data_IF_000395948332
#
_entry.id   IF_000395948332
#
_cell.length_a   1.000
_cell.length_b   1.000
_cell.length_c   1.000
_cell.angle_alpha   90.00
_cell.angle_beta   90.00
_cell.angle_gamma   90.00
#
_symmetry.space_group_name_H-M   'P 1'
#
loop_
_entity.id
_entity.type
_entity.pdbx_description
1 polymer ?
#
# COMPACT_ATOMS: atom_id res chain seq x y z
N UNK A 1 -20.98 6.85 4.33
CA UNK A 1 -21.07 7.79 5.34
C UNK A 1 -22.09 8.11 6.61
N UNK A 2 -20.90 8.21 7.84
CA UNK A 2 -21.21 7.88 8.98
C UNK A 2 -20.40 8.91 9.96
N UNK A 3 -18.86 9.43 9.05
CA UNK A 3 -18.01 10.43 10.22
C UNK A 3 -18.58 11.87 9.81
N UNK A 4 -18.88 12.48 8.83
CA UNK A 4 -19.79 13.94 8.64
C UNK A 4 -20.56 13.81 9.64
N UNK A 5 -21.60 12.62 10.00
CA UNK A 5 -22.42 13.02 10.98
C UNK A 5 -22.00 13.19 12.15
N UNK A 6 -20.82 12.28 12.77
CA UNK A 6 -20.37 12.22 14.10
C UNK A 6 -19.72 13.69 14.23
N UNK A 7 -19.06 14.49 12.50
CA UNK A 7 -18.37 15.92 13.41
C UNK A 7 -19.11 16.65 13.18
N UNK A 8 -20.50 16.66 12.99
CA UNK A 8 -21.51 17.72 12.66
C UNK A 8 -22.07 17.24 14.15
N UNK A 9 -22.58 16.21 14.65
CA UNK A 9 -22.77 16.43 15.80
C UNK A 9 -22.15 16.78 17.31
N UNK A 10 -20.90 16.46 16.72
CA UNK A 10 -20.04 17.08 17.91
C UNK A 10 -19.43 18.51 17.75
N UNK A 11 -19.82 18.80 16.82
CA UNK A 11 -20.27 20.79 16.51
C UNK A 11 -20.79 21.28 17.38
N UNK A 12 -22.21 20.42 16.95
CA UNK A 12 -23.21 21.19 17.88
C UNK A 12 -23.41 20.45 19.74
N UNK A 13 -22.73 20.22 19.99
CA UNK A 13 -21.88 20.36 21.59
C UNK A 13 -22.69 18.40 22.01
N UNK A 14 -22.79 17.66 21.39
CA UNK A 14 -23.56 16.71 21.84
C UNK A 14 -21.93 16.03 22.22
N UNK A 15 -22.08 14.79 23.01
CA UNK A 15 -20.70 14.18 24.19
C UNK A 15 -20.82 12.84 23.07
N UNK A 16 -20.14 12.19 23.22
CA UNK A 16 -19.40 11.20 22.79
C UNK A 16 -20.50 9.71 22.88
N UNK A 17 -20.75 9.85 23.87
CA UNK A 17 -22.08 8.51 24.24
C UNK A 17 -23.28 8.82 23.42
N UNK A 18 -23.60 10.04 23.28
CA UNK A 18 -24.94 10.62 22.59
C UNK A 18 -24.91 10.30 21.24
N UNK A 19 -23.73 10.38 20.58
CA UNK A 19 -23.56 10.60 19.21
C UNK A 19 -23.71 8.87 18.60
N UNK A 20 -23.12 7.91 19.45
CA UNK A 20 -22.68 6.53 19.89
C UNK A 20 -24.26 6.34 19.49
N UNK A 21 -25.02 6.37 20.89
CA UNK A 21 -25.76 6.02 20.66
C UNK A 21 -27.47 6.31 19.22
N UNK A 22 -27.13 7.41 18.95
CA UNK A 22 -27.84 7.72 17.79
C UNK A 22 -27.36 7.31 16.31
N UNK A 23 -26.01 7.44 16.04
CA UNK A 23 -25.56 6.84 15.05
C UNK A 23 -25.02 5.19 14.53
N UNK A 24 -25.50 4.60 15.98
CA UNK A 24 -24.99 3.17 15.79
C UNK A 24 -23.30 2.91 15.47
N UNK A 25 -22.85 3.72 16.26
CA UNK A 25 -21.22 3.45 15.89
C UNK A 25 -20.78 2.73 16.93
N UNK A 26 -19.59 1.91 16.75
CA UNK A 26 -18.52 1.72 17.82
C UNK A 26 -18.12 2.99 18.96
N UNK A 27 -18.23 3.03 19.70
CA UNK A 27 -17.22 3.91 21.26
C UNK A 27 -16.18 4.55 20.44
N UNK A 28 -15.10 3.12 20.27
CA UNK A 28 -13.79 3.54 20.12
C UNK A 28 -13.69 4.25 18.18
N UNK A 29 -14.51 3.99 17.56
CA UNK A 29 -14.72 4.95 16.35
C UNK A 29 -15.24 5.95 16.48
N UNK A 30 -16.57 6.17 17.13
CA UNK A 30 -16.81 7.81 17.22
C UNK A 30 -15.94 8.83 18.22
N UNK A 31 -14.65 8.28 19.13
CA UNK A 31 -13.77 8.79 19.46
C UNK A 31 -12.48 9.28 18.79
N UNK A 32 -12.11 8.30 18.12
CA UNK A 32 -11.16 7.93 16.88
C UNK A 32 -11.31 9.39 15.70
N UNK A 33 -12.59 9.29 15.62
CA UNK A 33 -12.96 10.33 14.91
C UNK A 33 -12.96 12.13 15.57
N UNK A 34 -13.47 11.87 16.54
CA UNK A 34 -13.30 13.33 17.50
C UNK A 34 -12.31 13.52 17.69
N UNK A 35 -10.63 12.84 18.30
CA UNK A 35 -9.75 13.05 18.20
C UNK A 35 -9.11 13.51 17.08
N UNK A 36 -9.27 12.88 16.10
CA UNK A 36 -8.67 13.23 14.66
C UNK A 36 -8.94 15.07 13.96
N UNK A 37 -10.41 14.77 14.66
CA UNK A 37 -10.65 16.59 14.01
C UNK A 37 -10.07 17.39 14.98
N UNK A 38 -10.07 16.99 16.35
CA UNK A 38 -9.30 18.05 17.14
C UNK A 38 -7.81 18.39 16.87
N UNK A 39 -6.88 17.31 16.53
CA UNK A 39 -5.96 17.80 16.03
C UNK A 39 -5.57 18.11 14.66
N UNK A 40 -6.25 17.89 13.87
CA UNK A 40 -6.52 18.77 12.74
C UNK A 40 -6.61 19.95 12.78
N UNK A 41 -7.70 20.65 14.30
CA UNK A 41 -7.56 22.28 13.86
C UNK A 41 -6.75 22.36 14.27
N UNK A 42 -5.72 21.69 15.71
CA UNK A 42 -4.79 21.97 16.65
C UNK A 42 -3.85 22.11 15.43
N UNK A 43 -3.64 21.76 14.57
CA UNK A 43 -2.41 21.94 13.71
C UNK A 43 -2.34 22.80 12.67
N UNK A 44 -3.40 23.13 12.51
CA UNK A 44 -4.19 24.24 11.41
C UNK A 44 -3.95 25.46 12.00
N UNK A 45 -4.32 26.07 13.52
CA UNK A 45 -4.25 27.16 14.18
C UNK A 45 -2.94 27.82 13.83
N UNK A 46 -2.04 26.95 13.24
CA UNK A 46 -0.81 27.65 12.75
C UNK A 46 -1.26 28.62 11.74
N UNK A 47 -1.79 28.66 10.68
CA UNK A 47 -2.24 28.93 9.25
C UNK A 47 -3.41 30.19 9.22
N UNK A 48 -3.01 31.18 8.32
CA UNK A 48 -3.89 32.09 7.63
C UNK A 48 -5.08 31.49 7.62
N UNK A 49 -6.56 32.20 7.98
CA UNK A 49 -7.63 31.76 7.33
C UNK A 49 -8.44 30.76 7.84
N UNK A 50 -9.25 30.56 8.83
CA UNK A 50 -10.63 29.89 9.70
C UNK A 50 -10.92 28.76 8.02
N UNK A 51 -11.66 29.37 7.89
CA UNK A 51 -12.74 29.06 6.70
C UNK A 51 -12.17 27.75 5.74
N UNK A 52 -10.67 28.37 4.89
CA UNK A 52 -9.70 27.37 4.29
C UNK A 52 -9.53 26.49 5.25
N UNK A 53 -9.17 26.53 6.36
CA UNK A 53 -8.76 25.85 7.34
C UNK A 53 -9.39 24.89 7.31
N UNK A 54 -10.65 25.17 7.90
CA UNK A 54 -12.01 24.48 8.39
C UNK A 54 -12.04 23.13 6.86
N UNK A 55 -12.29 23.51 5.89
CA UNK A 55 -12.44 22.85 4.43
C UNK A 55 -11.41 21.77 4.39
N UNK A 56 -9.93 22.18 4.69
CA UNK A 56 -9.08 21.25 4.82
C UNK A 56 -9.00 19.93 5.85
N UNK A 57 -9.64 20.93 7.18
CA UNK A 57 -9.46 19.54 8.16
C UNK A 57 -10.32 18.97 8.07
N UNK A 58 -11.98 18.96 7.38
CA UNK A 58 -12.39 18.22 7.18
C UNK A 58 -12.08 16.73 6.07
N UNK A 59 -11.58 17.38 5.09
CA UNK A 59 -11.24 16.18 3.90
C UNK A 59 -10.15 15.54 4.80
N UNK A 60 -8.94 16.05 5.38
CA UNK A 60 -8.17 15.62 6.47
C UNK A 60 -8.35 14.30 7.50
N UNK A 61 -9.85 14.87 7.79
CA UNK A 61 -10.11 13.66 9.19
C UNK A 61 -10.66 12.76 8.04
N UNK A 62 -11.78 12.86 6.74
CA UNK A 62 -12.42 12.11 6.36
C UNK A 62 -11.56 11.00 5.14
N UNK A 63 -10.37 10.86 4.85
CA UNK A 63 -9.17 10.26 4.35
C UNK A 63 -9.05 9.46 5.41
N UNK A 64 -9.57 8.35 5.82
CA UNK A 64 -9.80 6.89 6.19
C UNK A 64 -8.68 6.35 5.27
N UNK A 65 -6.77 6.95 5.70
CA UNK A 65 -6.01 6.12 5.17
C UNK A 65 -5.62 4.73 6.29
N UNK A 66 -5.46 3.57 5.87
CA UNK A 66 -5.56 2.38 6.67
C UNK A 66 -4.06 2.43 7.21
N UNK A 67 -3.16 2.85 8.42
CA UNK A 67 -2.08 2.45 8.78
C UNK A 67 -1.38 1.32 8.32
N UNK A 68 -0.95 1.63 7.05
CA UNK A 68 0.28 0.25 6.43
C UNK A 68 1.38 0.49 6.81
N UNK A 69 2.17 1.30 7.52
CA UNK A 69 2.93 1.92 7.62
C UNK A 69 4.15 0.29 8.22
N UNK A 70 3.08 -0.56 8.94
CA UNK A 70 3.89 -1.60 9.75
C UNK A 70 3.83 -2.84 9.10
N UNK A 71 3.27 -2.89 7.66
CA UNK A 71 3.00 -3.94 7.00
C UNK A 71 5.10 -4.11 6.57
N UNK A 72 5.59 -4.46 6.94
CA UNK A 72 6.47 -5.48 6.01
C UNK A 72 6.57 -6.72 5.30
N UNK A 73 6.68 -7.25 4.25
CA UNK A 73 7.23 -8.39 3.44
C UNK A 73 7.56 -9.39 4.82
N UNK A 74 6.98 -10.79 4.93
CA UNK A 74 8.02 -11.50 5.75
C UNK A 74 8.55 -12.45 4.80
N UNK A 75 8.05 -12.88 4.19
CA UNK A 75 7.99 -14.31 3.07
C UNK A 75 9.04 -13.58 1.68
N UNK A 76 9.11 -12.36 1.50
CA UNK A 76 10.39 -12.18 0.79
C UNK A 76 11.29 -11.08 0.95
N UNK A 77 12.82 -12.27 1.74
CA UNK A 77 14.09 -11.78 1.99
C UNK A 77 14.68 -10.90 0.73
N UNK A 78 15.28 -10.36 1.23
CA UNK A 78 16.69 -9.46 0.16
C UNK A 78 17.55 -10.56 -0.10
N UNK A 79 17.76 -12.04 0.17
CA UNK A 79 18.31 -12.69 -0.55
C UNK A 79 17.01 -13.63 -1.45
N UNK A 80 16.05 -13.72 -1.24
CA UNK A 80 14.92 -14.41 -1.97
C UNK A 80 14.79 -13.29 -3.56
N UNK A 81 14.75 -12.12 -3.28
CA UNK A 81 15.71 -11.32 -4.30
C UNK A 81 16.17 -10.99 -4.98
N UNK A 82 17.51 -11.00 -4.61
CA UNK A 82 18.43 -11.57 -4.92
C UNK A 82 18.80 -12.60 -6.25
N UNK A 83 18.20 -13.62 -5.42
CA UNK A 83 17.82 -14.77 -5.99
C UNK A 83 17.31 -15.24 -7.27
N UNK A 84 16.21 -14.49 -7.30
CA UNK A 84 15.44 -14.14 -8.26
C UNK A 84 15.65 -13.44 -9.63
N UNK A 85 16.79 -12.26 -9.39
CA UNK A 85 16.97 -11.40 -10.05
C UNK A 85 18.07 -12.08 -11.13
N UNK A 86 18.93 -12.64 -10.30
CA UNK A 86 19.94 -14.12 -10.94
C UNK A 86 19.87 -14.90 -11.93
N UNK A 87 18.23 -15.65 -11.74
CA UNK A 87 17.84 -16.51 -12.62
C UNK A 87 17.27 -15.47 -13.66
N UNK A 88 16.78 -14.49 -13.29
CA UNK A 88 16.23 -13.47 -14.58
C UNK A 88 16.77 -12.90 -15.67
N UNK A 89 18.27 -12.32 -14.67
CA UNK A 89 19.24 -12.55 -15.89
C UNK A 89 20.03 -13.23 -16.84
N UNK A 90 20.24 -14.60 -15.82
CA UNK A 90 19.88 -15.71 -16.68
C UNK A 90 19.16 -16.13 -17.75
N UNK A 91 17.77 -16.05 -17.30
CA UNK A 91 16.89 -16.25 -18.69
C UNK A 91 17.31 -14.83 -19.99
N UNK A 92 17.43 -13.88 -19.56
CA UNK A 92 17.49 -12.59 -20.46
C UNK A 92 19.03 -12.88 -21.37
N UNK A 93 19.87 -13.50 -20.81
CA UNK A 93 21.16 -13.64 -21.73
C UNK A 93 20.63 -15.04 -22.61
N UNK A 94 19.88 -16.06 -22.20
CA UNK A 94 19.42 -17.37 -22.83
C UNK A 94 18.36 -16.90 -23.84
N UNK A 95 17.22 -16.08 -23.41
CA UNK A 95 16.53 -15.11 -24.65
C UNK A 95 17.31 -14.64 -25.78
N UNK A 96 18.38 -13.72 -25.79
CA UNK A 96 19.14 -13.22 -26.61
C UNK A 96 19.59 -13.87 -27.63
N UNK A 97 20.50 -15.23 -26.97
CA UNK A 97 20.63 -16.25 -27.68
C UNK A 97 20.11 -16.93 -28.45
N UNK A 98 18.93 -17.27 -28.21
CA UNK A 98 17.67 -18.68 -28.69
C UNK A 98 16.45 -17.84 -29.37
N UNK A 99 16.47 -16.57 -28.80
CA UNK A 99 14.87 -16.14 -29.18
C UNK A 99 13.81 -16.32 -28.55
N UNK A 100 12.80 -16.46 -28.80
CA UNK A 100 11.47 -16.76 -28.21
C UNK A 100 11.71 -18.44 -28.31
N UNK A 101 11.41 -18.77 -26.97
CA UNK A 101 12.06 -20.47 -26.75
C UNK A 101 10.80 -21.36 -26.11
N UNK A 102 10.77 -22.27 -26.27
CA UNK A 102 9.62 -23.76 -25.73
C UNK A 102 9.84 -23.39 -23.94
N UNK A 103 11.50 -23.51 -23.66
CA UNK A 103 11.39 -23.66 -22.45
C UNK A 103 11.83 -22.38 -21.33
N UNK A 104 10.88 -21.33 -21.64
CA UNK A 104 11.30 -19.83 -20.54
C UNK A 104 10.90 -20.48 -19.57
N UNK A 105 11.45 -19.46 -18.79
CA UNK A 105 11.75 -19.46 -17.15
C UNK A 105 10.12 -19.22 -16.60
N UNK A 106 9.44 -20.35 -16.54
CA UNK A 106 7.56 -19.87 -15.89
C UNK A 106 8.18 -19.17 -14.35
N UNK A 107 6.87 -18.91 -13.74
CA UNK A 107 7.14 -18.75 -12.21
C UNK A 107 6.91 -19.71 -11.08
N UNK A 108 6.27 -20.98 -11.60
CA UNK A 108 6.39 -22.42 -10.86
C UNK A 108 7.61 -22.52 -10.91
N UNK A 109 8.46 -22.90 -11.84
CA UNK A 109 9.50 -23.36 -12.02
C UNK A 109 10.32 -22.79 -11.20
N UNK A 110 10.69 -21.08 -10.63
CA UNK A 110 10.98 -20.26 -9.88
C UNK A 110 10.64 -20.57 -8.62
N UNK A 111 9.73 -20.16 -8.11
CA UNK A 111 9.12 -21.14 -7.08
C UNK A 111 9.80 -22.46 -6.40
N UNK A 112 9.83 -23.73 -7.63
CA UNK A 112 10.57 -24.56 -7.43
C UNK A 112 11.68 -24.75 -6.97
N UNK A 113 12.31 -23.87 -7.92
CA UNK A 113 13.76 -23.72 -7.55
C UNK A 113 13.74 -22.96 -5.71
N UNK A 114 12.95 -22.31 -5.44
CA UNK A 114 13.71 -21.42 -3.91
C UNK A 114 13.24 -22.31 -3.06
N UNK A 115 12.07 -23.30 -3.29
CA UNK A 115 11.94 -24.24 -2.57
C UNK A 115 12.77 -25.45 -2.27
N UNK A 116 13.54 -25.50 -3.09
CA UNK A 116 14.64 -26.54 -3.31
C UNK A 116 15.84 -25.88 -2.54
N UNK A 117 15.88 -24.37 -2.62
CA UNK A 117 17.05 -23.50 -1.80
C UNK A 117 16.67 -23.72 -0.43
N UNK A 118 15.33 -24.01 0.12
CA UNK A 118 14.90 -23.94 1.28
C UNK A 118 14.13 -22.35 1.75
N UNK A 119 13.84 -21.71 0.29
CA UNK A 119 13.15 -20.19 1.31
C UNK A 119 11.43 -20.94 1.52
N UNK A 120 11.44 -20.29 2.77
CA UNK A 120 9.99 -20.39 2.90
C UNK A 120 8.77 -19.17 2.41
N UNK A 121 8.89 -19.16 1.10
CA UNK A 121 8.22 -18.39 -0.33
C UNK A 121 7.22 -18.80 -0.36
N UNK A 122 6.02 -18.75 -0.33
CA UNK A 122 4.86 -19.26 -1.18
C UNK A 122 4.87 -18.54 -2.90
N UNK A 123 4.28 -19.61 -3.37
CA UNK A 123 3.90 -19.72 -5.08
C UNK A 123 3.33 -17.84 -5.14
N UNK A 124 2.36 -17.41 -4.88
CA UNK A 124 1.49 -16.40 -5.09
C UNK A 124 2.45 -15.00 -4.62
N UNK A 125 3.66 -15.15 -3.51
CA UNK A 125 4.35 -14.15 -3.66
C UNK A 125 5.37 -14.57 -4.61
N UNK A 126 5.88 -15.44 -5.11
CA UNK A 126 6.89 -15.53 -5.92
C UNK A 126 6.30 -15.14 -7.27
N UNK A 127 5.02 -15.22 -7.73
CA UNK A 127 4.80 -15.04 -9.09
C UNK A 127 4.48 -13.45 -9.36
N UNK A 128 4.19 -12.82 -7.74
CA UNK A 128 3.87 -11.36 -8.16
C UNK A 128 4.74 -10.76 -8.07
N UNK A 129 6.00 -11.21 -7.78
CA UNK A 129 7.61 -10.27 -7.47
C UNK A 129 8.08 -10.45 -9.21
N UNK A 130 8.29 -11.82 -9.10
CA UNK A 130 8.48 -12.52 -10.99
C UNK A 130 7.56 -11.57 -12.10
N UNK A 131 6.36 -11.50 -11.68
CA UNK A 131 5.66 -10.26 -13.06
C UNK A 131 6.25 -9.16 -12.38
N UNK A 132 6.29 -8.69 -11.01
CA UNK A 132 6.83 -7.07 -11.50
C UNK A 132 8.33 -6.83 -11.49
N UNK A 133 9.10 -7.76 -11.27
CA UNK A 133 10.50 -7.69 -12.35
C UNK A 133 10.45 -7.85 -13.92
N UNK A 134 9.63 -8.98 -14.40
CA UNK A 134 9.33 -8.80 -15.79
C UNK A 134 8.76 -7.35 -16.33
N UNK A 135 7.77 -6.76 -15.90
CA UNK A 135 7.55 -5.41 -16.57
C UNK A 135 8.48 -4.51 -15.89
N UNK A 136 9.10 -4.23 -14.83
CA UNK A 136 10.11 -3.31 -14.82
C UNK A 136 11.28 -2.99 -15.94
N UNK A 137 11.43 -4.19 -16.22
CA UNK A 137 12.47 -4.33 -17.01
C UNK A 137 11.81 -4.34 -18.65
N UNK A 138 10.59 -4.63 -18.80
CA UNK A 138 9.75 -4.00 -19.62
C UNK A 138 10.04 -2.65 -20.37
N UNK A 139 9.15 -1.69 -18.48
CA UNK A 139 9.52 -0.84 -18.82
C UNK A 139 11.08 -0.19 -19.25
N UNK A 140 12.04 -0.53 -18.49
CA UNK A 140 13.28 0.15 -18.86
C UNK A 140 13.81 -0.01 -20.59
N UNK A 141 12.99 -1.14 -21.11
CA UNK A 141 13.73 -1.31 -22.13
C UNK A 141 12.78 -0.35 -23.28
N UNK A 142 11.65 0.22 -22.69
CA UNK A 142 10.97 0.77 -23.59
C UNK A 142 10.73 2.33 -23.11
N UNK A 143 11.42 2.85 -22.47
CA UNK A 143 11.97 4.04 -22.26
C UNK A 143 13.02 4.68 -23.49
N UNK A 144 12.40 5.24 -24.46
CA UNK A 144 14.00 5.37 -25.27
C UNK A 144 14.53 6.38 -24.82
N UNK A 145 15.98 6.35 -25.09
CA UNK A 145 17.06 7.44 -24.58
C UNK A 145 15.83 8.68 -25.03
N UNK A 146 16.02 9.66 -24.42
CA UNK A 146 15.89 11.31 -24.50
C UNK A 146 16.87 11.80 -25.17
N UNK A 147 16.78 12.01 -26.64
CA UNK A 147 17.49 12.87 -27.33
C UNK A 147 17.11 13.51 -28.55
#
# INVERSE_FOLDING_TARGET
MKQFDVISRYRQGESNRHIVRELGIDRKTAKAICDRYKKGIDDLNSSKSEQEVEEATEQLVLTRSYDSSKRRARAYTPAVEARMKELYQQELKKNKRLGPHKQALTAIAVHELLAEEGHPIGYRTVAHYWRQLKQKTRVAFRLPCGL
#
